data_IF_681496055650
#
_entry.id   IF_681496055650
#
_cell.length_a   1.000
_cell.length_b   1.000
_cell.length_c   1.000
_cell.angle_alpha   90.00
_cell.angle_beta   90.00
_cell.angle_gamma   90.00
#
_symmetry.space_group_name_H-M   'P 1'
#
loop_
_entity.id
_entity.type
_entity.pdbx_description
1 polymer ?
#
# COMPACT_ATOMS: atom_id res chain seq x y z
N UNK A 1 2.10 -0.12 -16.54
CA UNK A 1 3.60 -0.95 -16.62
C UNK A 1 3.95 -1.81 -15.81
N UNK A 2 4.81 -3.24 -16.72
CA UNK A 2 5.41 -4.09 -15.66
C UNK A 2 6.14 -3.72 -14.50
N UNK A 3 6.63 -2.65 -14.44
CA UNK A 3 7.32 -2.20 -13.21
C UNK A 3 6.95 -1.83 -12.04
N UNK A 4 5.72 -1.05 -12.24
CA UNK A 4 4.98 -0.39 -11.64
C UNK A 4 3.87 -1.70 -10.68
N UNK A 5 3.34 -2.24 -11.53
CA UNK A 5 2.78 -3.94 -11.23
C UNK A 5 3.22 -4.46 -10.01
N UNK A 6 4.97 -4.61 -10.71
CA UNK A 6 5.39 -5.47 -9.64
C UNK A 6 5.93 -4.50 -8.46
N UNK A 7 6.04 -3.64 -8.44
CA UNK A 7 5.96 -2.94 -7.18
C UNK A 7 4.65 -2.92 -6.18
N UNK A 8 3.57 -3.12 -7.05
CA UNK A 8 2.39 -2.69 -6.20
C UNK A 8 2.24 -4.34 -5.93
N UNK A 9 2.71 -5.68 -5.98
CA UNK A 9 2.73 -6.56 -5.59
C UNK A 9 3.58 -6.92 -4.35
N UNK A 10 4.79 -5.57 -4.06
CA UNK A 10 5.59 -6.27 -2.97
C UNK A 10 4.95 -4.98 -2.09
N UNK A 11 4.56 -4.09 -2.90
CA UNK A 11 3.72 -2.71 -1.68
C UNK A 11 3.00 -3.96 -1.29
N UNK A 12 1.90 -4.22 -1.82
CA UNK A 12 1.04 -5.40 -1.21
C UNK A 12 1.01 -6.05 0.40
N UNK A 13 2.66 -7.02 -0.46
CA UNK A 13 3.23 -7.56 0.65
C UNK A 13 3.47 -7.28 2.13
N UNK A 14 3.66 -6.41 1.81
CA UNK A 14 4.18 -5.03 2.95
C UNK A 14 3.42 -4.70 3.51
N UNK A 15 2.18 -3.96 2.85
CA UNK A 15 1.11 -3.80 3.89
C UNK A 15 0.32 -4.77 4.35
N UNK A 16 0.10 -5.93 3.88
CA UNK A 16 -0.22 -7.09 4.24
C UNK A 16 1.09 -7.43 5.93
N UNK A 17 1.76 -7.73 5.88
CA UNK A 17 2.54 -7.74 6.60
C UNK A 17 2.68 -7.06 8.22
N UNK A 18 2.37 -5.22 7.53
CA UNK A 18 1.92 -4.70 8.56
C UNK A 18 0.52 -4.75 9.17
N UNK A 19 -0.27 -4.96 8.40
CA UNK A 19 -1.64 -5.09 9.40
C UNK A 19 -1.41 -6.27 9.97
N UNK A 20 -0.65 -7.18 10.15
CA UNK A 20 -0.95 -8.69 10.64
C UNK A 20 0.20 -8.12 12.00
N UNK A 21 1.14 -7.70 11.56
CA UNK A 21 1.93 -7.34 13.10
C UNK A 21 1.62 -6.03 13.78
N UNK A 22 1.52 -4.78 13.07
CA UNK A 22 1.11 -3.89 13.61
C UNK A 22 2.42 -3.14 13.89
N UNK A 23 3.55 -3.29 13.05
CA UNK A 23 5.22 -3.00 13.34
C UNK A 23 5.33 -2.11 12.25
N UNK A 24 5.79 -0.63 12.33
CA UNK A 24 6.16 -0.25 11.07
C UNK A 24 8.06 -0.07 11.20
N UNK A 25 8.38 0.30 12.38
CA UNK A 25 9.68 0.22 12.59
C UNK A 25 10.59 -0.77 11.74
N UNK A 26 11.71 -0.75 10.99
CA UNK A 26 11.98 -1.56 10.22
C UNK A 26 11.17 -2.16 9.24
N UNK A 27 10.09 -2.32 8.72
CA UNK A 27 9.71 -2.92 7.93
C UNK A 27 10.24 -2.88 6.80
N UNK A 28 10.17 -1.47 6.14
CA UNK A 28 10.63 -1.93 4.78
C UNK A 28 12.28 -2.12 4.57
N UNK A 29 12.93 -1.53 5.43
CA UNK A 29 14.40 -2.32 5.24
C UNK A 29 14.53 -3.80 5.31
N UNK A 30 13.75 -4.42 6.63
CA UNK A 30 13.96 -5.54 6.56
C UNK A 30 13.28 -6.68 5.78
N UNK A 31 12.43 -6.34 4.80
CA UNK A 31 11.43 -6.78 3.72
C UNK A 31 12.12 -6.95 2.55
N UNK A 32 12.85 -6.03 2.25
CA UNK A 32 14.00 -5.99 0.91
C UNK A 32 15.35 -6.73 1.53
N UNK A 33 15.72 -6.91 2.64
CA UNK A 33 17.02 -7.77 2.78
C UNK A 33 17.35 -9.32 2.56
N UNK A 34 16.03 -10.29 2.26
CA UNK A 34 16.06 -11.51 1.32
C UNK A 34 15.61 -11.02 -0.03
N UNK A 35 15.53 -10.37 -0.47
CA UNK A 35 15.08 -9.81 -1.89
C UNK A 35 16.08 -8.92 -2.47
N UNK A 36 16.25 -9.38 -4.12
CA UNK A 36 17.39 -8.82 -5.01
C UNK A 36 15.86 -8.47 -6.09
N UNK A 37 15.94 -6.91 -6.04
CA UNK A 37 15.16 -6.08 -6.93
C UNK A 37 15.62 -5.27 -7.13
N UNK A 38 15.51 -4.62 -9.23
CA UNK A 38 15.48 -3.46 -9.72
C UNK A 38 15.25 -2.25 -8.68
N UNK A 39 16.42 -1.59 -8.76
CA UNK A 39 16.47 -0.24 -7.75
C UNK A 39 14.98 0.79 -7.92
N UNK A 40 14.19 1.09 -9.39
CA UNK A 40 13.29 1.48 -9.71
C UNK A 40 12.01 0.63 -9.32
N UNK A 41 12.00 -0.65 -9.16
CA UNK A 41 10.50 -1.27 -8.61
C UNK A 41 10.93 -0.74 -7.15
N UNK A 42 12.19 -1.20 -6.65
CA UNK A 42 11.71 -1.04 -4.62
C UNK A 42 11.31 0.28 -4.30
N UNK A 43 12.06 1.62 -5.02
CA UNK A 43 11.52 2.32 -5.03
C UNK A 43 10.34 2.92 -5.16
N UNK A 44 9.47 2.87 -6.12
CA UNK A 44 8.37 2.97 -6.47
C UNK A 44 7.29 2.23 -5.14
N UNK A 45 7.82 0.77 -4.37
CA UNK A 45 7.20 -0.06 -3.82
C UNK A 45 7.07 0.70 -2.28
N UNK A 46 8.36 1.64 -1.95
CA UNK A 46 8.30 2.02 -1.09
C UNK A 46 7.41 3.27 -0.80
N UNK A 47 7.92 3.88 -2.00
CA UNK A 47 6.78 4.84 -1.73
C UNK A 47 5.72 4.91 -1.96
N UNK A 48 4.66 3.74 -2.47
CA UNK A 48 3.13 3.48 -1.58
C UNK A 48 3.47 3.09 -0.54
N UNK A 49 4.08 2.20 0.28
CA UNK A 49 4.02 1.82 1.64
C UNK A 49 4.26 3.05 2.31
N UNK A 50 5.45 3.84 2.01
CA UNK A 50 5.46 5.00 3.05
C UNK A 50 4.03 5.92 3.11
N UNK A 51 3.65 6.10 1.98
CA UNK A 51 2.53 7.50 1.55
C UNK A 51 1.50 6.69 2.49
N UNK A 52 1.18 5.27 2.02
CA UNK A 52 -0.27 4.76 3.06
C UNK A 52 -0.17 4.64 4.30
N UNK A 53 1.13 4.36 5.04
CA UNK A 53 1.43 4.55 6.21
C UNK A 53 1.74 5.88 6.97
N UNK A 54 1.54 6.98 6.23
CA UNK A 54 1.82 8.07 6.59
C UNK A 54 0.41 8.98 6.88
N UNK A 55 -0.66 8.16 5.34
CA UNK A 55 -1.64 8.82 5.61
C UNK A 55 -2.74 7.88 6.38
N UNK A 56 -2.17 7.18 6.69
CA UNK A 56 -3.09 5.44 6.84
C UNK A 56 -4.63 5.52 7.54
N UNK A 57 -4.55 6.95 8.45
CA UNK A 57 -6.32 6.85 9.44
C UNK A 57 -6.82 7.89 8.59
N UNK A 58 -6.06 8.89 7.53
CA UNK A 58 -7.13 9.02 6.78
C UNK A 58 -7.67 8.70 5.56
N UNK A 59 -6.77 7.84 5.22
CA UNK A 59 -7.13 7.04 3.80
C UNK A 59 -8.47 6.14 4.88
N UNK A 60 -7.88 4.92 5.90
CA UNK A 60 -8.96 4.13 6.51
C UNK A 60 -10.27 5.12 6.67
N UNK A 61 -10.58 6.43 7.58
CA UNK A 61 -11.02 7.47 6.70
C UNK A 61 -12.47 7.43 5.74
N UNK A 62 -11.69 7.60 4.61
CA UNK A 62 -12.53 7.31 3.40
C UNK A 62 -12.92 6.37 2.86
N UNK A 63 -11.89 5.07 3.45
CA UNK A 63 -12.49 3.68 3.61
C UNK A 63 -14.44 3.15 3.71
N UNK A 64 -14.14 3.85 5.33
CA UNK A 64 -15.03 3.87 6.10
C UNK A 64 -16.55 4.38 5.54
N UNK A 65 -16.19 5.52 5.35
CA UNK A 65 -16.85 6.44 4.74
C UNK A 65 -17.77 6.23 3.52
N UNK A 66 -16.75 5.42 2.44
CA UNK A 66 -17.39 5.43 1.41
C UNK A 66 -17.80 3.96 1.14
N UNK A 67 -17.45 2.55 2.08
CA UNK A 67 -17.80 1.77 2.48
C UNK A 67 -19.20 1.09 3.01
N UNK A 68 -19.77 1.95 3.33
CA UNK A 68 -21.17 1.92 4.22
C UNK A 68 -21.73 1.00 4.58
N UNK A 69 -21.73 -0.53 4.00
CA UNK A 69 -22.39 -1.19 4.42
C UNK A 69 -21.45 -2.67 4.84
N UNK A 70 -19.49 -2.29 4.42
CA UNK A 70 -18.66 -3.16 5.26
C UNK A 70 -17.79 -2.40 6.39
N UNK A 71 -17.14 -2.78 7.23
CA UNK A 71 -16.40 -2.27 8.04
C UNK A 71 -14.76 -2.59 7.39
N UNK A 72 -13.91 -2.25 8.08
CA UNK A 72 -12.70 -2.24 7.41
C UNK A 72 -12.17 -3.56 7.97
N UNK A 73 -12.54 -4.36 9.36
CA UNK A 73 -12.43 -5.10 9.65
C UNK A 73 -13.08 -6.59 9.26
N UNK A 74 -14.40 -6.15 8.16
CA UNK A 74 -14.85 -7.26 7.62
C UNK A 74 -14.29 -7.51 5.84
N UNK A 75 -13.21 -6.32 5.51
CA UNK A 75 -12.56 -6.61 4.10
C UNK A 75 -11.95 -6.97 4.71
N UNK A 76 -11.29 -8.32 3.67
CA UNK A 76 -10.11 -8.79 3.74
C UNK A 76 -8.62 -8.45 4.10
N UNK A 77 -8.13 -8.48 4.45
CA UNK A 77 -6.44 -8.20 4.48
C UNK A 77 -5.84 -7.67 3.35
N UNK A 78 -5.95 -8.97 2.43
CA UNK A 78 -5.43 -8.11 0.69
C UNK A 78 -6.36 -7.09 0.16
N UNK A 79 -7.27 -7.20 0.15
CA UNK A 79 -8.33 -6.40 -0.32
C UNK A 79 -8.55 -4.71 0.38
N UNK A 80 -7.99 -4.85 1.81
CA UNK A 80 -8.18 -3.58 2.53
C UNK A 80 -6.89 -3.09 2.40
N UNK A 81 -5.96 -3.90 2.10
CA UNK A 81 -4.53 -3.23 1.57
C UNK A 81 -4.28 -2.43 0.11
N UNK A 82 -5.16 -3.44 -1.02
CA UNK A 82 -5.18 -3.00 -2.13
C UNK A 82 -6.22 -1.76 -2.10
N UNK A 83 -7.04 -1.42 -1.60
CA UNK A 83 -7.98 0.01 -1.56
C UNK A 83 -6.91 0.81 -0.89
N UNK A 84 -6.08 0.27 0.04
CA UNK A 84 -5.39 1.70 0.68
C UNK A 84 -4.35 2.04 -0.41
N UNK A 85 -3.31 1.66 -0.82
CA UNK A 85 -2.58 1.95 -2.08
C UNK A 85 -3.14 2.58 -3.25
N UNK A 86 -4.20 2.23 -3.53
CA UNK A 86 -4.79 2.65 -4.71
C UNK A 86 -5.54 3.93 -4.67
N UNK A 87 -6.04 4.15 -3.44
CA UNK A 87 -6.92 5.39 -2.92
C UNK A 87 -5.46 6.83 -2.82
N UNK A 88 -4.52 5.76 -1.91
CA UNK A 88 -3.26 6.61 -2.35
C UNK A 88 -2.16 7.33 -3.41
N UNK A 89 -2.95 6.23 -4.45
CA UNK A 89 -2.18 6.68 -5.78
C UNK A 89 -2.86 7.61 -6.33
N UNK A 90 -4.45 7.24 -6.36
CA UNK A 90 -5.17 8.44 -7.07
C UNK A 90 -5.18 9.86 -6.38
N UNK A 91 -5.36 9.78 -4.93
CA UNK A 91 -5.20 11.46 -4.50
C UNK A 91 -4.05 11.45 -3.78
N UNK A 92 -2.77 11.07 -3.57
CA UNK A 92 -2.00 11.47 -3.27
C UNK A 92 -0.56 11.59 -4.58
N UNK A 93 -0.72 11.02 -5.41
CA UNK A 93 0.47 11.01 -6.66
C UNK A 93 -0.25 11.56 -8.19
N UNK A 94 0.26 12.39 -7.86
CA UNK A 94 -0.42 13.29 -9.09
C UNK A 94 0.62 12.86 -10.68
N UNK A 95 1.67 11.97 -10.56
CA UNK A 95 2.55 11.58 -11.83
C UNK A 95 1.79 10.37 -11.89
N UNK A 96 0.62 9.70 -11.02
CA UNK A 96 0.11 8.36 -11.72
C UNK A 96 -1.15 8.93 -12.11
N UNK A 97 -1.22 8.26 -13.86
CA UNK A 97 -2.94 8.70 -13.75
C UNK A 97 -3.88 7.83 -13.61
N UNK A 98 -5.18 8.66 -13.72
CA UNK A 98 -5.94 7.82 -12.23
C UNK A 98 -7.09 6.88 -13.35
N UNK A 99 -6.71 6.93 -14.62
CA UNK A 99 -7.07 6.25 -15.91
C UNK A 99 -6.17 4.83 -16.12
N UNK A 100 -6.05 4.18 -14.95
CA UNK A 100 -4.75 2.97 -15.53
C UNK A 100 -5.37 1.66 -15.43
#
# INVERSE_FOLDING_TARGET
MMLRRKAREYALQMLFQFDVTRKQDGLIDHFWTQRKVIHAVRDFADCLVEGVLKNLDEIDGMIKKYAQHWSLERIGTVDRNILRFAIYEILYREDIPAKV
#
